data_IF_419194992707
#
_entry.id   IF_419194992707
#
_cell.length_a   1.000
_cell.length_b   1.000
_cell.length_c   1.000
_cell.angle_alpha   90.00
_cell.angle_beta   90.00
_cell.angle_gamma   90.00
#
_symmetry.space_group_name_H-M   'P 1'
#
loop_
_entity.id
_entity.type
_entity.pdbx_description
1 polymer ?
#
# COMPACT_ATOMS: atom_id res chain seq x y z
N UNK A 1 -25.78 -23.35 15.55
CA UNK A 1 -25.45 -23.26 14.53
C UNK A 1 -24.31 -21.89 14.75
N UNK A 2 -23.07 -21.38 15.77
CA UNK A 2 -22.51 -20.29 15.96
C UNK A 2 -22.07 -19.29 14.26
N UNK A 3 -22.53 -17.82 14.58
CA UNK A 3 -22.09 -17.09 13.56
C UNK A 3 -20.85 -16.73 13.76
N UNK A 4 -19.98 -16.97 12.85
CA UNK A 4 -18.44 -16.37 12.86
C UNK A 4 -18.17 -15.12 12.67
N UNK A 5 -19.57 -14.69 12.18
CA UNK A 5 -19.59 -12.78 11.59
C UNK A 5 -18.73 -12.36 13.00
N UNK A 6 -18.98 -12.36 13.89
CA UNK A 6 -18.15 -11.38 15.35
C UNK A 6 -16.47 -11.52 14.99
N UNK A 7 -16.00 -12.83 14.45
CA UNK A 7 -14.65 -13.09 14.36
C UNK A 7 -14.06 -12.36 13.19
N UNK A 8 -14.36 -12.77 12.01
CA UNK A 8 -14.36 -11.86 10.68
C UNK A 8 -14.14 -10.78 10.98
N UNK A 9 -15.20 -10.17 11.53
CA UNK A 9 -15.14 -8.48 11.79
C UNK A 9 -14.42 -8.13 12.66
N UNK A 10 -13.71 -8.74 13.65
CA UNK A 10 -12.59 -8.63 14.68
C UNK A 10 -10.91 -8.70 14.08
N UNK A 11 -11.03 -9.66 13.18
CA UNK A 11 -9.86 -9.74 12.12
C UNK A 11 -9.84 -8.67 11.42
N UNK A 12 -10.71 -8.31 10.49
CA UNK A 12 -10.52 -7.02 9.26
C UNK A 12 -10.36 -6.40 9.93
N UNK A 13 -11.13 -5.43 11.45
CA UNK A 13 -10.58 -4.66 11.83
C UNK A 13 -9.29 -4.62 12.55
N UNK A 14 -8.70 -5.47 13.08
CA UNK A 14 -7.43 -5.66 13.81
C UNK A 14 -6.38 -5.16 12.77
N UNK A 15 -6.25 -5.78 11.22
CA UNK A 15 -5.81 -5.97 10.23
C UNK A 15 -5.61 -4.00 9.85
N UNK A 16 -6.67 -3.78 9.89
CA UNK A 16 -6.34 -2.29 9.83
C UNK A 16 -6.05 -1.45 10.35
N UNK A 17 -5.89 -1.83 12.18
CA UNK A 17 -5.46 -1.07 12.72
C UNK A 17 -3.89 -1.01 12.77
N UNK A 18 -3.60 -2.34 12.24
CA UNK A 18 -1.96 -2.84 12.57
C UNK A 18 -1.53 -2.36 11.00
N UNK A 19 -1.98 -2.38 10.59
CA UNK A 19 -1.24 -2.14 8.40
C UNK A 19 0.09 -1.01 8.78
N UNK A 20 1.02 -1.15 8.43
CA UNK A 20 2.18 -0.43 8.10
C UNK A 20 2.11 -0.09 6.92
N UNK A 21 2.76 1.01 6.27
CA UNK A 21 2.90 1.53 4.67
C UNK A 21 4.53 1.30 4.41
N UNK A 22 4.80 0.19 3.81
CA UNK A 22 6.15 -0.11 3.42
C UNK A 22 7.10 1.10 3.22
N UNK A 23 6.91 2.25 2.95
CA UNK A 23 7.35 3.33 2.69
C UNK A 23 7.94 3.93 4.54
N UNK A 24 7.07 3.88 5.17
CA UNK A 24 7.22 4.27 6.88
C UNK A 24 6.26 5.42 6.73
N UNK A 25 6.46 6.03 8.14
CA UNK A 25 5.49 7.14 8.37
C UNK A 25 6.09 8.53 7.66
N UNK A 26 7.35 8.62 6.90
CA UNK A 26 8.00 10.24 6.55
C UNK A 26 7.17 9.84 5.19
N UNK A 27 6.54 9.31 4.46
CA UNK A 27 5.80 9.06 3.35
C UNK A 27 4.44 9.97 3.23
N UNK A 28 4.78 11.09 2.16
CA UNK A 28 3.44 12.08 2.01
C UNK A 28 3.14 11.81 0.64
N UNK A 29 3.24 11.13 -0.64
CA UNK A 29 2.58 10.85 -1.50
C UNK A 29 1.60 10.07 -1.62
N UNK A 30 0.55 10.20 -2.72
CA UNK A 30 -0.17 9.41 -2.91
C UNK A 30 -0.41 7.78 -3.72
N UNK A 31 -0.64 7.20 -2.57
CA UNK A 31 -0.89 5.83 -2.79
C UNK A 31 -0.56 5.14 -4.66
N UNK A 32 -2.11 5.70 -5.01
CA UNK A 32 -2.28 5.42 -5.97
C UNK A 32 -1.57 5.65 -7.08
N UNK A 33 -0.44 6.76 -6.93
CA UNK A 33 0.74 7.14 -7.99
C UNK A 33 1.50 5.98 -8.60
N UNK A 34 1.94 5.02 -7.59
CA UNK A 34 2.23 3.71 -7.88
C UNK A 34 1.52 2.14 -7.44
N UNK A 35 0.70 2.68 -6.51
CA UNK A 35 -0.64 1.20 -6.74
C UNK A 35 -1.57 1.25 -7.29
N UNK A 36 -2.06 0.42 -8.15
CA UNK A 36 -3.30 0.09 -8.67
C UNK A 36 -3.70 -0.89 -8.19
N UNK A 37 -5.22 -0.48 -8.06
CA UNK A 37 -6.37 -1.72 -8.09
C UNK A 37 -6.16 -2.69 -8.99
N UNK A 38 -6.03 -2.50 -10.34
CA UNK A 38 -5.49 -3.53 -11.40
C UNK A 38 -4.20 -4.37 -11.50
N UNK A 39 -3.31 -4.06 -10.30
CA UNK A 39 -2.33 -5.55 -10.06
C UNK A 39 -1.50 -4.83 -9.16
N UNK A 40 -1.37 -5.96 -8.33
CA UNK A 40 -0.20 -5.99 -7.19
C UNK A 40 1.08 -6.13 -7.92
N UNK A 41 1.33 -6.37 -9.21
CA UNK A 41 2.77 -6.20 -10.01
C UNK A 41 2.91 -5.06 -10.23
N UNK A 42 4.14 -4.15 -9.76
CA UNK A 42 4.52 -3.06 -10.49
C UNK A 42 4.83 -2.97 -11.98
N UNK A 43 3.71 -2.46 -13.12
CA UNK A 43 4.14 -2.08 -13.99
C UNK A 43 5.25 -0.93 -14.31
N UNK A 44 6.62 -1.11 -14.62
CA UNK A 44 7.28 0.07 -14.80
C UNK A 44 6.96 0.82 -16.17
N UNK A 45 6.34 0.61 -16.84
CA UNK A 45 5.71 1.01 -18.32
C UNK A 45 5.04 2.24 -18.30
N UNK A 46 4.28 1.85 -16.91
CA UNK A 46 3.13 2.79 -16.75
C UNK A 46 3.19 3.20 -15.29
N UNK A 47 3.99 3.08 -14.50
CA UNK A 47 4.78 3.83 -13.40
C UNK A 47 5.28 5.18 -14.01
N UNK A 48 4.36 6.22 -13.71
CA UNK A 48 4.60 7.59 -13.90
C UNK A 48 5.47 8.50 -13.11
N UNK A 49 5.40 7.91 -11.85
CA UNK A 49 6.03 8.63 -10.67
C UNK A 49 7.86 8.52 -10.62
N UNK A 50 8.15 9.65 -10.56
CA UNK A 50 9.48 10.28 -10.86
C UNK A 50 10.38 10.63 -9.46
N UNK A 51 11.09 9.55 -9.14
CA UNK A 51 12.64 9.23 -8.56
C UNK A 51 13.37 10.79 -8.28
N UNK A 52 13.16 10.91 -9.30
CA UNK A 52 14.33 12.40 -9.13
C UNK A 52 13.79 13.41 -9.20
N UNK A 53 12.32 13.51 -8.53
CA UNK A 53 11.74 14.54 -7.78
C UNK A 53 11.94 14.47 -6.37
N UNK A 54 12.42 13.20 -5.84
CA UNK A 54 12.27 13.08 -4.53
C UNK A 54 13.79 13.02 -3.85
N UNK A 55 14.16 12.84 -2.50
CA UNK A 55 15.22 12.52 -1.95
C UNK A 55 15.36 10.77 -2.20
N UNK A 56 15.03 10.15 -2.91
CA UNK A 56 15.08 8.94 -2.87
C UNK A 56 15.19 8.42 -4.55
N UNK A 57 16.33 8.99 -5.21
CA UNK A 57 17.33 8.48 -6.38
C UNK A 57 17.20 7.34 -6.18
N UNK A 58 16.81 5.70 -7.21
CA UNK A 58 17.03 4.64 -7.74
C UNK A 58 18.58 4.80 -7.92
N UNK A 59 19.13 3.71 -7.40
CA UNK A 59 20.65 3.56 -7.60
C UNK A 59 20.21 1.90 -8.55
N UNK A 60 20.18 1.97 -9.69
CA UNK A 60 20.40 0.42 -10.70
C UNK A 60 21.54 -0.19 -10.14
#
# INVERSE_FOLDING_TARGET
MRSLLPIVILLGLANYLFSQSPHGAGFKGNCADCHSSFSWEIDADTLSFNHDTTAFSLAG
#
